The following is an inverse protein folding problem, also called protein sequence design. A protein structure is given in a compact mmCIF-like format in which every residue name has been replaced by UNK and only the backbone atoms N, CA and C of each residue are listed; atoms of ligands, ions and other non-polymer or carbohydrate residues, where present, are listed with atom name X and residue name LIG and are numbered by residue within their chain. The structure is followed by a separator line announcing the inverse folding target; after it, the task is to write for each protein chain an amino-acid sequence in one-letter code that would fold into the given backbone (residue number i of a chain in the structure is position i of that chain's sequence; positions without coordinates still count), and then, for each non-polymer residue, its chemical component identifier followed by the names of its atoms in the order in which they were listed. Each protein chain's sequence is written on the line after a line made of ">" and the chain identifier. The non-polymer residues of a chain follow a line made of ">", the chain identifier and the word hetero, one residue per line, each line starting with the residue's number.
data_IF_724571170876
#
_entry.id   IF_724571170876
#
_cell.length_a   1.000
_cell.length_b   1.000
_cell.length_c   1.000
_cell.angle_alpha   90.00
_cell.angle_beta   90.00
_cell.angle_gamma   90.00
#
_symmetry.space_group_name_H-M   'P 1'
#
loop_
_entity.id
_entity.type
_entity.pdbx_description
1 polymer ?
#
# COMPACT_ATOMS: atom_id res chain seq x y z
N UNK A 1 33.19 12.46 -15.35
CA UNK A 1 32.86 13.30 -15.70
C UNK A 1 34.02 14.16 -16.28
N UNK A 2 34.91 15.43 -15.06
CA UNK A 2 35.63 15.98 -15.28
C UNK A 2 36.85 15.44 -16.19
N UNK A 3 37.33 14.65 -15.85
CA UNK A 3 38.84 13.71 -17.13
C UNK A 3 38.14 13.57 -18.08
N UNK A 4 36.72 12.84 -18.92
CA UNK A 4 36.38 12.86 -20.24
C UNK A 4 36.66 14.29 -20.91
N UNK A 5 35.74 15.37 -20.27
CA UNK A 5 35.84 16.51 -21.07
C UNK A 5 37.37 17.08 -20.95
N UNK A 6 38.33 16.91 -19.93
CA UNK A 6 39.65 17.14 -20.02
C UNK A 6 40.42 16.58 -21.12
N UNK A 7 39.80 15.37 -21.58
CA UNK A 7 40.84 14.54 -22.42
C UNK A 7 40.09 14.89 -23.95
N UNK A 8 38.68 15.08 -23.57
CA UNK A 8 38.50 15.51 -25.22
C UNK A 8 38.89 17.17 -25.37
N UNK A 9 38.61 18.34 -24.40
CA UNK A 9 39.77 19.46 -24.40
C UNK A 9 40.81 19.80 -24.78
N UNK A 10 41.77 18.60 -24.54
CA UNK A 10 42.94 18.03 -24.88
C UNK A 10 43.43 17.88 -26.26
N UNK A 11 42.31 16.96 -26.77
CA UNK A 11 42.46 16.24 -27.93
C UNK A 11 41.94 17.52 -29.03
N UNK A 12 41.17 18.04 -28.21
CA UNK A 12 40.44 19.20 -29.70
C UNK A 12 41.56 20.26 -29.24
N UNK A 13 42.26 20.83 -28.70
CA UNK A 13 43.70 22.02 -28.42
C UNK A 13 44.69 21.57 -29.23
N UNK A 14 45.09 20.30 -28.82
CA UNK A 14 46.25 19.13 -29.93
C UNK A 14 45.85 19.44 -31.63
N UNK A 15 44.29 19.07 -31.64
CA UNK A 15 44.15 18.98 -33.20
C UNK A 15 43.91 20.17 -33.72
N UNK A 16 43.39 21.43 -33.56
CA UNK A 16 43.18 23.35 -33.35
C UNK A 16 44.97 23.69 -33.56
N UNK A 17 45.93 23.48 -32.33
CA UNK A 17 46.95 23.41 -32.39
C UNK A 17 47.68 23.05 -34.10
N UNK A 18 47.24 21.92 -34.13
CA UNK A 18 48.21 21.35 -35.41
C UNK A 18 47.60 21.73 -36.86
N UNK A 19 46.30 22.52 -36.77
CA UNK A 19 45.99 23.30 -37.67
C UNK A 19 47.20 24.42 -38.17
N UNK A 20 46.91 25.13 -36.94
CA UNK A 20 47.93 26.69 -36.67
C UNK A 20 49.10 26.88 -36.88
N UNK A 21 49.51 25.27 -36.58
CA UNK A 21 51.43 24.82 -36.97
C UNK A 21 51.34 24.32 -38.15
N UNK A 22 50.80 23.88 -38.65
CA UNK A 22 50.57 23.37 -40.14
C UNK A 22 50.98 24.18 -41.23
N UNK A 23 49.47 25.38 -40.96
CA UNK A 23 49.12 26.80 -41.91
C UNK A 23 50.82 27.60 -41.87
N UNK A 24 51.45 27.60 -40.57
CA UNK A 24 52.63 28.37 -40.29
C UNK A 24 54.23 27.76 -40.91
N UNK A 25 53.64 26.29 -40.73
CA UNK A 25 54.89 25.76 -41.74
C UNK A 25 54.65 25.66 -43.28
N UNK A 26 53.56 25.75 -43.20
CA UNK A 26 53.44 26.02 -44.99
C UNK A 26 53.61 26.73 -45.92
N UNK A 27 53.76 27.90 -45.07
CA UNK A 27 53.91 29.62 -45.20
C UNK A 27 55.44 29.70 -44.77
N UNK A 28 56.42 28.95 -44.35
CA UNK A 28 57.84 29.33 -43.98
C UNK A 28 58.74 28.62 -45.05
N UNK A 29 59.43 29.22 -45.39
CA UNK A 29 60.10 29.09 -46.81
C UNK A 29 61.47 28.09 -46.56
N UNK A 30 61.94 27.77 -45.54
CA UNK A 30 62.77 26.66 -44.99
C UNK A 30 62.42 24.87 -44.95
N UNK A 31 62.43 24.60 -46.49
CA UNK A 31 62.30 23.22 -46.87
C UNK A 31 62.46 21.39 -46.16
N UNK A 32 62.71 21.88 -44.39
CA UNK A 32 63.75 20.69 -43.45
C UNK A 32 62.31 20.08 -42.74
N UNK A 33 61.89 21.40 -42.16
CA UNK A 33 61.13 20.96 -40.78
C UNK A 33 59.45 20.57 -41.51
N UNK A 34 59.52 21.21 -42.93
CA UNK A 34 57.83 20.65 -43.37
C UNK A 34 57.97 18.87 -43.61
N UNK A 35 58.87 18.52 -43.70
CA UNK A 35 59.01 17.31 -43.99
C UNK A 35 58.96 16.28 -43.03
N UNK A 36 59.62 16.56 -41.95
CA UNK A 36 59.39 16.15 -40.92
C UNK A 36 57.94 16.17 -40.16
N UNK A 37 57.57 17.27 -40.30
CA UNK A 37 56.22 17.48 -40.03
C UNK A 37 55.06 16.39 -40.61
N UNK A 38 55.08 16.92 -41.85
CA UNK A 38 53.98 15.62 -42.54
C UNK A 38 54.57 14.14 -42.44
N UNK A 39 55.55 13.85 -42.35
CA UNK A 39 56.00 12.37 -42.07
C UNK A 39 55.33 11.88 -40.71
N UNK A 40 55.60 12.34 -39.76
CA UNK A 40 54.99 12.42 -38.24
C UNK A 40 53.59 12.39 -38.21
N UNK A 41 52.91 13.36 -39.14
CA UNK A 41 51.25 13.45 -39.21
C UNK A 41 50.86 13.32 -40.46
N UNK A 42 50.77 11.79 -40.95
CA UNK A 42 49.99 11.32 -42.01
C UNK A 42 48.50 11.39 -41.99
N UNK A 43 47.87 11.88 -42.96
CA UNK A 43 46.59 11.88 -42.69
C UNK A 43 45.64 10.80 -42.05
N UNK A 44 46.55 9.45 -42.28
CA UNK A 44 45.99 8.00 -41.52
C UNK A 44 45.95 8.30 -39.70
N UNK A 45 46.95 9.81 -39.43
CA UNK A 45 47.28 9.50 -37.80
C UNK A 45 45.98 10.20 -37.61
N UNK A 46 45.41 11.16 -38.31
CA UNK A 46 44.39 12.84 -38.15
C UNK A 46 43.23 12.24 -38.61
N UNK A 47 42.88 11.03 -38.93
CA UNK A 47 41.78 10.28 -39.01
C UNK A 47 41.39 9.38 -37.63
N UNK A 48 42.43 8.53 -37.26
CA UNK A 48 42.58 7.69 -36.48
C UNK A 48 42.42 8.58 -34.99
N UNK A 49 42.86 9.74 -34.96
CA UNK A 49 42.31 10.62 -33.86
C UNK A 49 41.10 10.69 -34.02
N UNK A 50 40.86 11.38 -34.87
CA UNK A 50 38.89 11.32 -35.31
C UNK A 50 38.17 10.63 -34.69
N UNK A 51 38.25 9.37 -35.20
CA UNK A 51 37.69 8.36 -34.95
C UNK A 51 37.52 7.93 -33.29
N UNK A 52 38.32 8.59 -32.68
CA UNK A 52 38.53 7.95 -31.40
C UNK A 52 37.83 9.24 -30.62
N UNK A 53 37.76 10.40 -31.12
CA UNK A 53 36.81 11.27 -30.36
C UNK A 53 35.57 10.77 -30.61
N UNK A 54 34.91 10.86 -32.07
CA UNK A 54 34.11 10.23 -32.63
C UNK A 54 33.32 8.70 -31.71
N UNK A 55 33.99 8.11 -31.02
CA UNK A 55 33.42 6.90 -31.05
C UNK A 55 33.79 7.26 -28.70
N UNK A 56 34.78 7.93 -28.70
CA UNK A 56 34.44 9.01 -26.98
C UNK A 56 33.10 9.46 -26.84
N UNK A 57 32.71 10.03 -27.55
CA UNK A 57 31.57 10.89 -27.55
C UNK A 57 30.26 9.55 -28.20
N UNK A 58 30.08 9.33 -29.36
CA UNK A 58 29.32 7.93 -28.89
C UNK A 58 29.35 7.74 -27.78
N UNK A 59 29.75 6.74 -26.81
CA UNK A 59 29.68 6.03 -25.81
C UNK A 59 28.72 7.03 -24.31
N UNK A 60 29.45 8.22 -24.58
CA UNK A 60 29.05 9.67 -23.70
C UNK A 60 27.20 10.02 -24.02
N UNK A 61 27.39 9.67 -25.56
CA UNK A 61 25.72 10.04 -25.74
C UNK A 61 24.80 8.67 -25.26
N UNK A 62 25.64 7.36 -25.71
CA UNK A 62 24.95 6.20 -25.31
C UNK A 62 24.62 6.02 -23.40
N UNK A 63 25.48 6.46 -22.93
CA UNK A 63 25.17 6.65 -21.88
C UNK A 63 24.60 7.60 -21.24
N UNK A 64 23.97 8.66 -21.48
CA UNK A 64 22.72 9.98 -21.45
C UNK A 64 21.88 9.55 -22.58
N UNK A 65 21.55 8.84 -23.12
CA UNK A 65 20.45 7.80 -23.18
C UNK A 65 20.00 7.17 -22.58
N UNK A 66 20.70 6.44 -22.29
CA UNK A 66 20.55 4.94 -21.28
C UNK A 66 19.90 5.50 -19.57
N UNK A 67 20.44 6.95 -19.48
CA UNK A 67 20.19 7.24 -17.97
C UNK A 67 18.73 8.50 -17.93
N UNK A 68 18.48 9.13 -19.56
CA UNK A 68 16.86 9.57 -19.87
C UNK A 68 15.94 8.54 -19.82
N UNK A 69 16.59 7.10 -20.65
CA UNK A 69 15.50 6.14 -21.01
C UNK A 69 15.07 5.51 -19.24
N UNK A 70 16.35 5.61 -18.31
CA UNK A 70 15.74 4.91 -17.18
C UNK A 70 14.75 6.01 -16.20
N UNK A 71 15.03 7.35 -16.66
CA UNK A 71 14.09 8.14 -15.49
C UNK A 71 13.04 8.52 -16.58
N UNK A 72 13.13 8.43 -17.93
CA UNK A 72 11.03 8.21 -18.15
C UNK A 72 10.65 6.95 -17.78
N UNK A 73 11.50 5.83 -17.83
CA UNK A 73 10.50 4.33 -17.55
C UNK A 73 10.42 4.46 -15.59
N UNK A 74 10.72 5.37 -14.59
CA UNK A 74 10.28 5.93 -13.80
C UNK A 74 9.29 6.60 -13.78
N UNK A 75 9.52 7.74 -14.20
CA UNK A 75 8.24 8.70 -14.64
C UNK A 75 6.96 7.96 -15.12
N UNK A 76 7.10 7.12 -16.21
CA UNK A 76 6.01 5.85 -16.75
C UNK A 76 5.22 5.41 -15.62
N UNK A 77 6.27 5.26 -14.66
CA UNK A 77 5.48 4.08 -13.76
C UNK A 77 4.82 5.07 -12.95
N UNK A 78 5.39 6.26 -12.46
CA UNK A 78 4.98 6.89 -11.75
C UNK A 78 3.35 7.53 -12.11
N UNK A 79 3.61 8.22 -13.02
CA UNK A 79 2.21 8.53 -14.62
C UNK A 79 1.11 7.36 -14.20
N UNK A 80 1.03 6.08 -14.60
CA UNK A 80 0.67 4.69 -14.19
C UNK A 80 -0.23 4.62 -13.07
N UNK A 81 0.40 4.86 -11.89
CA UNK A 81 -0.03 4.62 -10.56
C UNK A 81 -0.74 5.63 -10.21
N UNK A 82 -0.58 7.26 -10.72
CA UNK A 82 -1.45 8.52 -10.71
C UNK A 82 -2.98 7.98 -11.34
N UNK A 83 -2.47 7.29 -12.82
CA UNK A 83 -3.53 7.41 -13.99
C UNK A 83 -4.62 6.41 -12.96
N UNK A 84 -4.00 5.07 -12.70
CA UNK A 84 -4.92 3.98 -11.99
C UNK A 84 -5.54 5.00 -10.54
N UNK A 85 -5.01 5.97 -10.12
CA UNK A 85 -5.63 6.02 -8.82
C UNK A 85 -7.14 7.25 -9.25
N UNK A 86 -6.66 7.39 -9.78
CA UNK A 86 -7.48 8.89 -10.88
C UNK A 86 -8.54 8.15 -11.08
N UNK A 87 -8.78 6.84 -12.11
CA UNK A 87 -9.86 5.95 -12.87
C UNK A 87 -10.33 4.89 -12.05
N UNK A 88 -9.77 4.45 -11.14
CA UNK A 88 -10.25 3.55 -10.22
C UNK A 88 -10.55 4.02 -8.76
N UNK A 89 -12.26 3.44 -8.68
CA UNK A 89 -12.03 3.60 -7.58
C UNK A 89 -10.89 3.43 -6.08
N UNK A 90 -10.50 3.90 -5.24
CA UNK A 90 -9.62 4.01 -4.21
C UNK A 90 -10.43 4.20 -2.44
N UNK A 91 -10.56 2.86 -2.31
CA UNK A 91 -11.31 2.75 -1.03
C UNK A 91 -10.87 3.10 0.62
N UNK A 92 -10.94 3.70 1.08
CA UNK A 92 -10.35 4.16 2.96
C UNK A 92 -11.34 3.61 3.82
N UNK A 93 -11.10 2.96 4.49
CA UNK A 93 -11.92 3.08 5.85
C UNK A 93 -11.13 3.06 7.03
N UNK A 94 -12.07 3.77 8.06
CA UNK A 94 -11.72 4.49 9.16
C UNK A 94 -12.55 4.07 10.45
N UNK A 95 -12.31 3.71 11.18
CA UNK A 95 -12.92 3.32 12.20
C UNK A 95 -12.57 3.63 13.51
N UNK A 96 -13.67 4.27 14.08
CA UNK A 96 -13.25 5.69 14.99
C UNK A 96 -14.65 5.53 16.17
N UNK A 97 -14.81 5.54 17.62
CA UNK A 97 -15.64 5.95 18.65
C UNK A 97 -16.32 6.93 18.29
N UNK A 98 -17.74 7.30 18.20
CA UNK A 98 -18.47 8.46 17.96
C UNK A 98 -18.66 9.13 19.39
N UNK A 99 -19.11 10.16 19.18
CA UNK A 99 -18.86 11.57 20.35
C UNK A 99 -19.79 11.67 21.57
N UNK A 100 -20.94 10.68 21.32
CA UNK A 100 -21.71 10.82 22.62
C UNK A 100 -21.46 9.91 23.57
N UNK A 101 -21.25 10.40 24.77
CA UNK A 101 -19.97 9.82 26.09
C UNK A 101 -21.45 9.49 26.78
N UNK A 102 -21.38 8.48 27.77
CA UNK A 102 -22.10 8.07 29.01
C UNK A 102 -21.29 7.84 30.10
N UNK A 103 -20.86 8.84 31.45
CA UNK A 103 -19.82 8.35 32.44
C UNK A 103 -18.54 8.60 31.55
N UNK A 104 -18.30 8.73 30.86
CA UNK A 104 -17.09 9.25 30.08
C UNK A 104 -16.29 7.94 29.12
N UNK A 105 -17.55 7.30 28.53
CA UNK A 105 -17.13 6.30 27.55
C UNK A 105 -18.08 6.44 26.66
N UNK A 106 -17.24 6.77 25.08
CA UNK A 106 -18.01 6.71 24.21
C UNK A 106 -18.88 5.55 24.31
N UNK A 107 -19.95 5.79 23.53
CA UNK A 107 -21.79 4.82 23.55
C UNK A 107 -21.41 4.11 22.34
N UNK A 108 -20.86 4.26 21.16
CA UNK A 108 -21.63 4.13 19.39
C UNK A 108 -19.65 4.38 18.66
N UNK A 109 -19.27 3.53 18.03
CA UNK A 109 -18.88 3.44 17.22
C UNK A 109 -19.01 3.12 16.05
N UNK A 110 -18.04 3.82 15.10
CA UNK A 110 -18.66 4.48 13.62
C UNK A 110 -17.58 3.34 12.57
N UNK A 111 -17.44 2.90 11.43
CA UNK A 111 -17.22 2.73 10.11
C UNK A 111 -17.17 3.40 8.97
N UNK A 112 -16.55 4.65 8.80
CA UNK A 112 -16.65 5.31 7.32
C UNK A 112 -15.81 4.81 6.61
N UNK A 113 -16.53 4.66 4.85
CA UNK A 113 -15.73 4.52 3.82
C UNK A 113 -16.13 5.39 2.89
N UNK A 114 -14.56 5.91 2.74
CA UNK A 114 -14.35 7.04 1.73
C UNK A 114 -13.66 6.38 0.53
N UNK A 115 -14.14 7.06 -1.12
CA UNK A 115 -13.69 6.89 -1.96
C UNK A 115 -12.75 8.29 -2.67
N UNK A 116 -11.77 7.61 -2.51
CA UNK A 116 -10.75 8.88 -3.07
C UNK A 116 -9.94 9.15 -3.95
N UNK A 117 -10.84 7.72 -5.00
CA UNK A 117 -10.17 7.46 -6.44
C UNK A 117 -11.58 8.23 -7.66
N UNK A 118 -11.99 7.16 -8.76
CA UNK A 118 -12.43 7.34 -9.57
C UNK A 118 -14.05 6.90 -9.12
N UNK A 119 -14.39 6.80 -9.85
CA UNK A 119 -16.36 6.84 -10.16
C UNK A 119 -16.08 5.21 -10.10
N UNK A 120 -17.78 4.54 -9.81
CA UNK A 120 -18.25 3.36 -9.90
C UNK A 120 -19.93 3.49 -9.88
N UNK A 121 -20.06 2.40 -10.70
CA UNK A 121 -21.93 2.51 -11.25
C UNK A 121 -22.26 1.56 -10.06
N UNK A 122 -21.75 0.87 -9.39
CA UNK A 122 -22.46 -0.44 -7.93
C UNK A 122 -21.13 -0.03 -6.91
N UNK A 123 -21.71 -0.45 -5.99
CA UNK A 123 -20.86 -0.26 -4.58
C UNK A 123 -22.07 -0.91 -3.84
N UNK A 124 -21.39 -1.68 -2.90
CA UNK A 124 -22.22 -3.09 -1.86
C UNK A 124 -21.04 -2.95 -1.02
N UNK A 125 -21.08 -2.39 0.44
CA UNK A 125 -20.66 -2.38 1.40
C UNK A 125 -21.01 -3.59 2.83
N UNK A 126 -20.33 -4.52 3.77
CA UNK A 126 -20.87 -5.13 4.45
C UNK A 126 -19.46 -4.84 5.24
N UNK A 127 -20.09 -5.45 6.62
CA UNK A 127 -18.65 -5.63 7.46
C UNK A 127 -19.21 -6.87 8.45
N UNK A 128 -18.17 -7.37 9.13
CA UNK A 128 -18.30 -8.54 9.85
C UNK A 128 -17.06 -8.09 11.25
N UNK A 129 -17.46 -8.64 12.46
CA UNK A 129 -16.86 -8.30 13.48
C UNK A 129 -16.63 -9.92 13.98
N UNK A 130 -15.49 -9.99 14.91
CA UNK A 130 -15.21 -11.06 15.75
C UNK A 130 -14.93 -10.45 17.26
N UNK A 131 -15.48 -10.74 18.42
CA UNK A 131 -15.19 -10.58 19.56
C UNK A 131 -13.98 -11.60 19.36
N UNK A 132 -12.54 -11.18 19.80
CA UNK A 132 -11.69 -11.59 20.54
C UNK A 132 -11.41 -11.87 22.23
N UNK A 133 -11.96 -12.91 22.69
CA UNK A 133 -11.72 -13.36 24.35
C UNK A 133 -10.49 -14.03 24.22
N UNK A 134 -9.91 -13.62 24.91
CA UNK A 134 -9.10 -13.97 25.96
C UNK A 134 -9.24 -14.27 27.57
N UNK A 135 -9.39 -15.76 27.56
CA UNK A 135 -10.02 -16.40 28.95
C UNK A 135 -9.15 -17.54 29.65
N UNK A 136 -8.17 -17.29 30.32
CA UNK A 136 -6.84 -17.88 30.80
C UNK A 136 -5.53 -17.65 29.43
N UNK A 137 -5.36 -18.95 29.29
CA UNK A 137 -3.97 -18.03 28.39
C UNK A 137 -4.59 -18.69 26.81
N UNK A 138 -5.70 -19.09 26.82
CA UNK A 138 -6.51 -19.20 25.50
C UNK A 138 -7.50 -18.42 24.72
N UNK A 139 -7.00 -18.07 23.46
CA UNK A 139 -7.80 -16.96 22.68
C UNK A 139 -9.13 -17.58 21.60
N UNK A 140 -10.51 -17.06 21.81
CA UNK A 140 -11.50 -17.42 21.03
C UNK A 140 -11.83 -16.51 20.36
N UNK A 141 -12.18 -16.27 19.03
CA UNK A 141 -12.84 -15.55 17.96
C UNK A 141 -14.20 -16.10 17.91
N UNK A 142 -15.34 -15.24 18.85
CA UNK A 142 -16.66 -15.38 18.39
C UNK A 142 -17.52 -14.77 17.87
N UNK A 143 -17.78 -15.02 16.70
CA UNK A 143 -18.39 -13.96 15.62
C UNK A 143 -20.02 -13.21 15.77
N UNK A 144 -19.78 -11.98 16.19
CA UNK A 144 -20.77 -11.10 16.36
C UNK A 144 -22.02 -10.65 15.66
N UNK A 145 -22.47 -11.02 15.45
CA UNK A 145 -23.80 -10.63 14.43
C UNK A 145 -24.45 -8.91 14.78
N UNK A 146 -24.87 -8.54 13.75
CA UNK A 146 -25.30 -7.37 13.56
C UNK A 146 -24.71 -6.19 14.91
N UNK A 147 -23.06 -6.40 14.80
CA UNK A 147 -22.62 -5.07 15.80
C UNK A 147 -22.48 -4.16 14.79
N UNK A 148 -22.64 -3.95 13.80
CA UNK A 148 -23.37 -2.83 13.18
C UNK A 148 -24.38 -2.51 12.29
N UNK A 149 -25.59 -2.45 13.03
CA UNK A 149 -26.71 -2.15 12.47
C UNK A 149 -27.41 -1.85 11.29
N UNK A 150 -26.41 -0.54 10.80
CA UNK A 150 -27.38 0.73 10.02
C UNK A 150 -25.96 1.21 8.93
N UNK A 151 -26.26 0.62 8.06
CA UNK A 151 -25.32 1.28 7.05
C UNK A 151 -25.97 2.26 5.89
N UNK A 152 -25.62 3.31 6.08
CA UNK A 152 -26.46 4.64 5.31
C UNK A 152 -25.39 4.60 4.00
N UNK A 153 -25.62 4.74 2.84
CA UNK A 153 -25.00 5.38 1.87
C UNK A 153 -25.40 7.11 2.42
N UNK A 154 -23.82 7.43 1.94
CA UNK A 154 -23.74 8.95 2.63
C UNK A 154 -23.53 9.36 1.13
N UNK A 155 -23.60 10.32 0.39
CA UNK A 155 -23.15 11.18 -0.66
C UNK A 155 -23.04 12.77 0.02
N UNK A 156 -21.60 12.83 0.33
CA UNK A 156 -21.21 14.20 0.86
C UNK A 156 -19.78 14.72 0.78
N UNK A 157 -19.72 15.91 0.87
CA UNK A 157 -18.49 16.53 -0.62
C UNK A 157 -17.12 16.25 0.36
N UNK A 158 -17.00 15.24 1.08
CA UNK A 158 -15.48 14.83 1.88
C UNK A 158 -15.50 13.25 1.67
N UNK A 159 -16.61 12.56 0.10
CA UNK A 159 -15.76 11.48 -0.54
C UNK A 159 -16.48 10.56 0.55
N UNK A 160 -17.17 10.89 1.36
CA UNK A 160 -17.97 9.45 2.41
C UNK A 160 -19.15 9.13 1.95
N UNK A 161 -18.89 7.52 1.46
CA UNK A 161 -19.79 6.89 0.70
C UNK A 161 -20.80 6.27 1.47
N UNK A 162 -20.03 5.36 2.60
CA UNK A 162 -20.68 4.33 2.95
C UNK A 162 -20.59 4.70 5.01
N UNK A 163 -21.35 4.66 5.43
CA UNK A 163 -21.05 4.89 7.07
C UNK A 163 -21.65 3.33 7.73
N UNK A 164 -21.16 3.08 8.87
CA UNK A 164 -21.48 1.65 9.46
C UNK A 164 -22.13 2.41 10.84
N UNK A 165 -22.79 2.28 11.83
CA UNK A 165 -22.87 2.48 13.03
C UNK A 165 -23.38 1.38 14.03
N UNK A 166 -22.86 0.90 14.93
CA UNK A 166 -22.98 0.24 16.22
C UNK A 166 -23.62 1.23 17.34
N UNK A 167 -24.92 0.58 17.50
CA UNK A 167 -25.74 1.77 18.64
C UNK A 167 -25.04 1.10 20.09
N UNK A 168 -24.59 1.91 21.03
CA UNK A 168 -24.71 0.91 22.09
C UNK A 168 -23.08 0.06 22.05
N UNK A 169 -23.04 -0.20 21.27
CA UNK A 169 -21.89 -1.67 21.37
C UNK A 169 -20.56 -1.58 21.70
N UNK A 170 -20.00 -0.45 21.90
CA UNK A 170 -18.73 -0.16 22.36
C UNK A 170 -19.17 -0.35 23.63
N UNK A 171 -20.20 0.35 24.30
CA UNK A 171 -20.56 0.10 26.08
C UNK A 171 -20.34 -1.33 26.31
N UNK A 172 -21.89 -1.87 25.69
CA UNK A 172 -21.72 -3.43 25.71
C UNK A 172 -20.36 -4.42 25.93
N UNK A 173 -19.75 -4.47 24.74
CA UNK A 173 -18.53 -4.92 24.75
C UNK A 173 -17.67 -4.99 25.98
N UNK A 174 -17.83 -3.45 26.44
CA UNK A 174 -16.41 -3.07 27.61
C UNK A 174 -17.84 -3.38 29.30
N UNK A 175 -18.66 -3.91 29.15
CA UNK A 175 -19.08 -4.12 30.20
C UNK A 175 -19.29 -5.65 30.12
N UNK A 176 -19.30 -6.25 29.18
CA UNK A 176 -18.84 -7.86 28.81
C UNK A 176 -17.21 -8.20 29.35
N UNK A 177 -16.78 -7.14 28.62
CA UNK A 177 -14.90 -7.52 29.14
C UNK A 177 -14.93 -7.03 30.94
N UNK A 178 -15.16 -6.69 31.53
CA UNK A 178 -15.40 -6.16 32.67
C UNK A 178 -16.02 -7.47 33.44
N UNK A 179 -17.06 -7.53 32.97
CA UNK A 179 -18.33 -8.79 33.57
C UNK A 179 -16.87 -10.23 33.59
N UNK A 180 -16.58 -10.26 32.13
CA UNK A 180 -15.81 -11.66 31.92
C UNK A 180 -14.40 -11.71 32.76
N UNK A 181 -13.63 -10.63 33.15
CA UNK A 181 -13.06 -10.45 33.84
C UNK A 181 -13.01 -10.31 35.67
N UNK A 182 -14.28 -10.23 35.88
CA UNK A 182 -14.65 -10.55 37.40
C UNK A 182 -14.92 -12.43 37.33
N UNK A 183 -15.73 -12.77 36.27
CA UNK A 183 -16.10 -14.41 36.13
C UNK A 183 -14.31 -14.74 36.49
N UNK A 184 -13.68 -14.21 35.69
CA UNK A 184 -12.10 -15.26 35.38
C UNK A 184 -11.10 -15.31 36.89
N UNK A 185 -11.23 -14.03 37.13
CA UNK A 185 -10.64 -14.16 38.70
C UNK A 185 -11.16 -14.73 39.38
N UNK A 186 -13.09 -14.36 39.69
CA UNK A 186 -13.44 -15.72 40.49
C UNK A 186 -13.34 -17.09 40.69
N UNK A 187 -12.75 -17.52 39.37
CA UNK A 187 -12.14 -18.93 38.88
C UNK A 187 -10.96 -18.87 38.97
N UNK A 188 -9.71 -18.24 39.27
CA UNK A 188 -8.50 -18.51 39.48
C UNK A 188 -7.93 -18.61 38.05
N UNK A 189 -8.94 -17.91 36.83
CA UNK A 189 -8.19 -17.80 36.13
C UNK A 189 -7.29 -16.61 35.58
N UNK A 190 -6.70 -15.87 34.28
CA UNK A 190 -5.29 -15.23 34.50
C UNK A 190 -5.78 -13.90 34.35
N UNK A 191 -6.48 -14.68 32.91
CA UNK A 191 -7.22 -12.95 32.39
C UNK A 191 -8.55 -13.56 31.65
N UNK A 192 -9.48 -12.20 31.69
CA UNK A 192 -10.78 -12.80 30.76
C UNK A 192 -11.08 -10.96 30.14
N UNK A 193 -10.61 -11.24 29.07
CA UNK A 193 -10.65 -9.99 28.14
C UNK A 193 -11.47 -9.93 26.97
N UNK A 194 -12.18 -9.12 26.35
CA UNK A 194 -13.68 -8.83 25.21
C UNK A 194 -12.90 -8.21 24.15
N UNK A 195 -12.20 -8.34 23.17
CA UNK A 195 -11.25 -6.86 22.12
C UNK A 195 -12.54 -7.28 20.56
N UNK A 196 -12.91 -6.14 19.80
CA UNK A 196 -13.39 -6.49 18.88
C UNK A 196 -12.73 -6.67 17.54
N UNK A 197 -12.85 -7.21 16.57
CA UNK A 197 -11.87 -7.48 15.02
C UNK A 197 -12.60 -7.40 14.70
N UNK A 198 -12.82 -6.12 13.29
CA UNK A 198 -13.85 -5.05 12.42
C UNK A 198 -12.96 -5.83 10.56
N UNK A 199 -13.66 -6.50 10.26
CA UNK A 199 -13.66 -6.56 8.81
C UNK A 199 -14.32 -6.02 7.80
N UNK A 200 -14.14 -5.64 6.53
CA UNK A 200 -15.09 -4.59 5.83
C UNK A 200 -14.67 -5.17 4.15
N UNK A 201 -16.06 -5.72 4.02
CA UNK A 201 -15.92 -6.35 2.55
C UNK A 201 -16.65 -5.32 1.67
N UNK A 202 -15.78 -4.79 0.35
CA UNK A 202 -16.31 -3.91 -0.45
C UNK A 202 -16.19 -4.64 -1.80
N UNK A 203 -17.77 -4.58 -2.16
CA UNK A 203 -18.10 -5.10 -3.66
C UNK A 203 -18.25 -3.50 -4.71
N UNK A 204 -17.93 -3.50 -5.56
CA UNK A 204 -17.84 -2.58 -6.55
C UNK A 204 -17.90 -2.80 -7.87
N UNK A 205 -18.25 -2.17 -8.70
CA UNK A 205 -18.66 -2.19 -10.68
C UNK A 205 -18.21 -1.13 -10.86
N UNK A 206 -16.74 -1.45 -11.41
CA UNK A 206 -16.03 -0.52 -12.17
C UNK A 206 -16.86 0.40 -13.47
N UNK A 207 -16.23 1.78 -13.73
CA UNK A 207 -16.80 2.24 -14.94
C UNK A 207 -17.12 1.41 -16.40
N UNK A 208 -15.73 0.12 -15.94
CA UNK A 208 -15.44 -0.74 -17.53
C UNK A 208 -16.89 -2.09 -17.52
N UNK A 209 -17.57 -1.93 -16.23
CA UNK A 209 -18.70 -2.79 -16.09
C UNK A 209 -17.90 -4.44 -15.37
N UNK A 210 -16.95 -4.22 -14.61
CA UNK A 210 -16.46 -5.35 -14.53
C UNK A 210 -16.54 -4.77 -12.71
N UNK A 211 -16.51 -6.48 -12.29
CA UNK A 211 -16.98 -6.66 -10.42
C UNK A 211 -15.54 -6.87 -10.15
N UNK A 212 -15.63 -6.19 -9.01
CA UNK A 212 -14.15 -6.17 -7.87
C UNK A 212 -14.68 -6.29 -6.30
N UNK A 213 -13.89 -6.97 -6.04
CA UNK A 213 -14.16 -7.74 -4.10
C UNK A 213 -13.26 -7.21 -3.40
N UNK A 214 -12.87 -6.21 -2.99
CA UNK A 214 -12.01 -6.07 -1.95
C UNK A 214 -12.11 -6.23 -0.03
N UNK A 215 -11.11 -6.55 0.45
CA UNK A 215 -11.03 -6.86 1.68
C UNK A 215 -10.37 -5.71 2.75
N UNK A 216 -10.89 -5.14 4.10
CA UNK A 216 -10.28 -4.42 4.67
C UNK A 216 -9.83 -5.03 6.08
N UNK A 217 -9.11 -4.68 6.85
CA UNK A 217 -9.31 -4.93 8.07
C UNK A 217 -9.84 -3.15 8.24
N UNK A 218 -10.82 -3.01 9.06
CA UNK A 218 -11.60 -2.60 9.66
C UNK A 218 -10.82 -1.60 10.60
N UNK A 219 -9.78 -2.44 11.41
CA UNK A 219 -8.96 -1.30 12.72
C UNK A 219 -7.93 -0.59 12.43
N UNK A 220 -7.35 -1.05 11.22
CA UNK A 220 -6.42 -0.43 10.33
C UNK A 220 -6.73 0.51 9.10
N UNK A 221 -7.25 -0.01 8.56
CA UNK A 221 -7.73 0.48 7.22
C UNK A 221 -7.21 -0.35 6.05
N UNK A 222 -6.22 -1.14 6.33
CA UNK A 222 -5.60 -1.63 5.39
C UNK A 222 -6.25 -2.84 4.18
N UNK A 223 -5.49 -3.14 3.22
CA UNK A 223 -5.86 -3.92 2.15
C UNK A 223 -5.72 -5.08 2.79
N UNK A 224 -6.33 -6.16 2.57
CA UNK A 224 -5.85 -7.27 2.91
C UNK A 224 -6.02 -8.71 1.86
N UNK A 225 -5.19 -9.77 1.72
CA UNK A 225 -5.20 -10.42 0.37
C UNK A 225 -6.53 -10.89 0.36
N UNK A 226 -6.88 -10.96 -0.78
CA UNK A 226 -8.19 -11.44 -1.56
C UNK A 226 -8.44 -12.49 -1.25
N UNK A 227 -7.71 -14.25 -0.88
CA UNK A 227 -8.03 -15.35 -0.05
C UNK A 227 -7.97 -15.17 1.08
N UNK A 228 -7.58 -14.43 1.50
CA UNK A 228 -7.40 -14.04 3.16
C UNK A 228 -8.62 -13.63 3.65
N UNK A 229 -9.13 -12.41 2.62
CA UNK A 229 -10.38 -12.08 3.34
C UNK A 229 -12.02 -12.71 2.92
N UNK A 230 -11.37 -13.41 1.61
CA UNK A 230 -12.87 -14.23 1.36
C UNK A 230 -12.69 -15.69 2.31
N UNK A 231 -11.45 -16.14 2.78
CA UNK A 231 -11.43 -17.42 3.92
C UNK A 231 -12.16 -16.37 5.38
N UNK A 232 -12.04 -15.50 5.69
CA UNK A 232 -12.57 -14.90 6.55
C UNK A 232 -14.11 -14.89 6.43
N UNK A 233 -14.37 -13.83 5.73
CA UNK A 233 -16.21 -13.87 5.52
C UNK A 233 -16.60 -15.32 5.38
N UNK A 234 -16.27 -16.37 4.47
CA UNK A 234 -16.77 -17.94 4.68
C UNK A 234 -17.04 -18.34 6.95
N UNK A 235 -15.67 -18.29 6.80
CA UNK A 235 -15.70 -18.54 7.90
C UNK A 235 -17.03 -17.94 9.54
N UNK A 236 -16.69 -16.95 9.13
CA UNK A 236 -17.83 -15.60 9.82
C UNK A 236 -19.25 -16.47 9.50
N UNK A 237 -19.28 -16.13 8.42
CA UNK A 237 -21.00 -16.89 8.39
C UNK A 237 -21.32 -18.56 9.16
N UNK A 238 -20.10 -19.01 8.51
CA UNK A 238 -20.25 -20.68 8.95
C UNK A 238 -20.39 -20.30 11.01
N UNK A 239 -19.65 -19.95 11.29
CA UNK A 239 -19.58 -20.06 12.58
C UNK A 239 -20.74 -18.90 13.28
N UNK A 240 -21.32 -17.95 12.44
CA UNK A 240 -23.00 -17.45 12.86
C UNK A 240 -23.92 -18.76 12.99
N UNK A 241 -23.54 -19.14 11.45
CA UNK A 241 -24.91 -20.70 11.54
C UNK A 241 -24.95 -21.24 13.09
N UNK A 242 -23.53 -21.60 13.29
CA UNK A 242 -23.80 -22.44 14.26
C UNK A 242 -23.98 -21.73 16.01
N UNK A 243 -23.76 -20.76 16.06
CA UNK A 243 -24.03 -19.80 17.00
C UNK A 243 -26.04 -19.30 16.81
N UNK A 244 -26.54 -19.99 15.88
CA UNK A 244 -27.68 -19.85 15.84
C UNK A 244 -28.00 -18.15 15.70
N UNK A 245 -27.03 -17.74 14.79
CA UNK A 245 -27.11 -16.67 14.38
C UNK A 245 -27.50 -15.19 15.63
N UNK A 246 -27.15 -15.48 16.84
CA UNK A 246 -27.43 -14.37 18.10
C UNK A 246 -26.87 -12.60 17.88
N UNK A 247 -28.04 -11.78 17.99
CA UNK A 247 -27.44 -10.78 17.70
C UNK A 247 -26.36 -10.02 18.89
N UNK A 248 -25.85 -9.49 18.68
CA UNK A 248 -24.48 -9.22 19.78
C UNK A 248 -24.97 -8.30 20.64
N UNK A 249 -26.35 -7.43 20.83
CA UNK A 249 -27.03 -7.05 21.33
C UNK A 249 -27.41 -8.49 22.83
N UNK A 250 -28.11 -9.35 22.65
CA UNK A 250 -28.04 -10.86 23.34
C UNK A 250 -26.81 -11.18 23.56
N UNK A 251 -25.83 -10.86 23.46
CA UNK A 251 -24.53 -11.45 24.22
C UNK A 251 -24.35 -11.12 25.83
N UNK A 252 -23.99 -12.34 26.41
CA UNK A 252 -23.97 -12.40 27.63
C UNK A 252 -22.51 -13.07 28.12
N UNK A 253 -22.13 -12.62 29.77
CA UNK A 253 -21.17 -13.93 29.41
C UNK A 253 -21.15 -15.11 29.48
N UNK A 254 -22.58 -15.54 30.14
CA UNK A 254 -22.68 -17.18 29.57
C UNK A 254 -22.76 -17.40 28.34
N UNK A 255 -23.28 -16.52 27.28
CA UNK A 255 -23.12 -17.43 26.15
C UNK A 255 -22.09 -17.07 25.61
N UNK A 256 -20.83 -16.29 25.80
CA UNK A 256 -19.14 -16.33 25.46
C UNK A 256 -18.60 -17.20 26.36
N UNK A 257 -19.40 -17.88 27.47
CA UNK A 257 -18.43 -19.34 28.43
C UNK A 257 -19.25 -20.40 27.96
N UNK A 258 -20.27 -20.28 27.22
CA UNK A 258 -21.17 -21.42 26.61
C UNK A 258 -20.29 -21.53 24.98
N UNK A 259 -19.41 -20.43 24.47
CA UNK A 259 -19.19 -21.10 23.48
C UNK A 259 -17.95 -21.30 23.27
N UNK A 260 -16.90 -20.91 24.70
CA UNK A 260 -15.60 -21.40 24.78
C UNK A 260 -15.85 -23.11 25.31
N UNK A 261 -17.00 -23.63 26.01
CA UNK A 261 -16.88 -25.05 26.39
C UNK A 261 -17.35 -25.65 24.87
N UNK A 262 -17.72 -24.96 23.99
CA UNK A 262 -18.41 -26.03 22.83
C UNK A 262 -17.24 -26.18 21.47
N UNK A 263 -16.21 -25.20 21.65
CA UNK A 263 -15.28 -25.08 20.67
C UNK A 263 -13.66 -24.77 21.31
N UNK A 264 -12.79 -25.56 20.40
CA UNK A 264 -11.26 -25.28 20.51
C UNK A 264 -10.84 -23.62 20.73
N UNK A 265 -10.10 -23.10 21.17
CA UNK A 265 -9.20 -22.79 20.86
C UNK A 265 -8.88 -22.56 19.50
N UNK A 266 -8.66 -20.97 19.02
CA UNK A 266 -9.02 -20.75 17.69
C UNK A 266 -7.66 -20.70 17.32
N UNK A 267 -7.16 -21.52 16.07
CA UNK A 267 -5.87 -21.32 15.24
C UNK A 267 -5.55 -20.41 13.84
N UNK A 268 -4.33 -19.83 13.94
CA UNK A 268 -3.94 -19.32 13.19
C UNK A 268 -4.18 -18.26 12.28
N UNK A 269 -5.47 -18.23 11.88
CA UNK A 269 -5.71 -17.49 10.49
C UNK A 269 -6.10 -16.06 11.11
N UNK A 270 -6.71 -15.84 12.39
CA UNK A 270 -6.75 -14.61 13.10
C UNK A 270 -6.04 -14.41 13.83
N UNK A 271 -4.84 -14.95 13.94
CA UNK A 271 -3.51 -14.66 14.89
C UNK A 271 -2.56 -14.10 14.49
N UNK A 272 -2.43 -14.50 12.88
CA UNK A 272 -1.42 -14.07 11.91
C UNK A 272 -1.46 -12.06 11.61
N UNK A 273 -2.94 -12.40 11.17
CA UNK A 273 -3.64 -10.93 10.31
C UNK A 273 -3.21 -9.49 11.44
N UNK A 274 -3.16 -10.25 12.91
CA UNK A 274 -3.24 -8.93 13.88
C UNK A 274 -1.86 -8.72 14.81
N UNK A 275 -0.66 -9.43 14.50
CA UNK A 275 0.36 -9.76 14.51
C UNK A 275 1.33 -8.93 14.06
N UNK A 276 0.73 -8.21 12.29
CA UNK A 276 1.61 -7.17 11.81
C UNK A 276 1.17 -5.95 11.99
#
# INVERSE_FOLDING_TARGET
>A
MRYLYYIISLLLTAVISFFIGKYICENDVNNKFSKIVNKIFSQEVLLSLMAIIVSSVGVYISDRQAEIAKQQAETAKQQTVIYRQKVYPHFNIHTYLGDKRINDRYINQHINIYNNGGNFYELKCSSIVFLKVKYDTDKYYIPANSFFGVSKQIVSDNNLIYKFIGFKNNLKRSSLSRTLAKHAKKNEKILGKAEEIIFVKVYYQDIFGKNHTLYFNGSTGELLDNNVGEKLFKKHKKRLKKMSYKLFSEFSVNTILNYIKKHKPDDKLLTNINNK
#
